data_IF_717745261798
#
_entry.id   IF_717745261798
#
_cell.length_a   1.000
_cell.length_b   1.000
_cell.length_c   1.000
_cell.angle_alpha   90.00
_cell.angle_beta   90.00
_cell.angle_gamma   90.00
#
_symmetry.space_group_name_H-M   'P 1'
#
loop_
_entity.id
_entity.type
_entity.pdbx_description
1 polymer ?
#
# COMPACT_ATOMS: atom_id res chain seq x y z
N UNK A 1 -37.35 4.64 0.23
CA UNK A 1 -36.33 4.82 -0.48
C UNK A 1 -36.32 5.77 -1.54
N UNK A 2 -37.63 6.40 -2.04
CA UNK A 2 -37.95 6.99 -2.74
C UNK A 2 -37.91 7.04 -4.15
N UNK A 3 -37.86 5.37 -5.33
CA UNK A 3 -37.97 5.37 -5.88
C UNK A 3 -38.75 5.04 -7.22
N UNK A 4 -39.99 5.82 -6.54
CA UNK A 4 -41.40 5.54 -7.17
C UNK A 4 -42.40 4.74 -7.51
N UNK A 5 -42.07 3.48 -6.41
CA UNK A 5 -42.71 2.54 -5.96
C UNK A 5 -42.99 2.78 -4.59
N UNK A 6 -44.59 2.63 -4.04
CA UNK A 6 -45.17 2.92 -3.25
C UNK A 6 -44.60 1.29 -1.83
N UNK A 7 -44.69 2.17 -0.90
CA UNK A 7 -43.87 0.71 0.55
C UNK A 7 -44.42 -0.28 0.57
N UNK A 8 -45.87 -0.40 0.44
CA UNK A 8 -46.93 -0.99 0.24
C UNK A 8 -47.14 -2.17 -0.54
N UNK A 9 -46.15 -1.95 -1.60
CA UNK A 9 -46.21 -3.00 -3.06
C UNK A 9 -44.62 -3.76 -2.86
N UNK A 10 -43.45 -2.90 -1.92
CA UNK A 10 -42.31 -3.76 -1.31
C UNK A 10 -42.51 -4.48 -0.62
N UNK A 11 -41.62 -5.40 -0.01
CA UNK A 11 -41.17 -6.67 1.06
C UNK A 11 -39.90 -6.31 1.84
N UNK A 12 -40.28 -5.45 3.30
CA UNK A 12 -39.10 -5.61 4.05
C UNK A 12 -38.63 -7.03 4.29
N UNK A 13 -38.69 -7.67 3.66
CA UNK A 13 -38.45 -9.30 3.94
C UNK A 13 -37.30 -9.88 2.80
N UNK A 14 -37.66 -8.62 1.27
CA UNK A 14 -36.84 -9.49 -0.21
C UNK A 14 -35.92 -8.25 -0.09
N UNK A 15 -34.75 -9.36 -0.85
CA UNK A 15 -33.75 -8.28 -1.35
C UNK A 15 -33.56 -8.60 -2.85
N UNK A 16 -33.71 -8.52 -3.78
CA UNK A 16 -33.68 -8.75 -5.24
C UNK A 16 -32.58 -8.76 -5.78
N UNK A 17 -31.87 -8.41 -5.12
CA UNK A 17 -30.20 -8.20 -5.93
C UNK A 17 -29.15 -8.93 -4.92
N UNK A 18 -30.07 -9.14 -3.67
CA UNK A 18 -28.86 -9.34 -2.36
C UNK A 18 -27.83 -8.99 -2.33
N UNK A 19 -27.72 -7.44 -2.15
CA UNK A 19 -27.20 -6.68 -1.57
C UNK A 19 -27.20 -5.78 -0.41
N UNK A 20 -28.11 -6.59 0.52
CA UNK A 20 -28.49 -6.43 1.98
C UNK A 20 -29.25 -5.66 2.44
N UNK A 21 -29.58 -4.76 1.29
CA UNK A 21 -30.51 -4.06 1.52
C UNK A 21 -32.28 -4.06 0.92
N UNK A 22 -33.10 -4.55 1.98
CA UNK A 22 -34.55 -4.85 1.59
C UNK A 22 -35.03 -3.56 0.84
N UNK A 23 -36.16 -4.32 -0.55
CA UNK A 23 -36.72 -3.81 -1.36
C UNK A 23 -37.28 -2.56 -1.19
N UNK A 24 -37.90 -2.64 0.43
CA UNK A 24 -38.98 -1.79 1.00
C UNK A 24 -37.30 -0.34 1.49
N UNK A 25 -36.64 -0.48 1.32
CA UNK A 25 -35.39 0.30 2.04
C UNK A 25 -34.19 0.65 0.68
N UNK A 26 -34.35 -0.27 -0.11
CA UNK A 26 -33.31 0.31 -1.33
C UNK A 26 -33.79 0.99 -2.54
N UNK A 27 -33.51 2.16 -2.91
CA UNK A 27 -33.90 2.63 -3.90
C UNK A 27 -33.14 2.45 -5.54
N UNK A 28 -32.60 0.78 -5.71
CA UNK A 28 -31.95 0.72 -6.75
C UNK A 28 -32.24 -0.96 -6.63
N UNK A 29 -33.38 -1.68 -6.15
CA UNK A 29 -33.74 -3.12 -6.19
C UNK A 29 -33.27 -4.20 -6.96
N UNK A 30 -32.26 -3.69 -8.32
CA UNK A 30 -31.94 -4.67 -9.06
C UNK A 30 -30.23 -4.22 -9.17
N UNK A 31 -29.88 -3.34 -8.94
CA UNK A 31 -28.27 -2.84 -8.82
C UNK A 31 -27.36 -3.38 -7.66
N UNK A 32 -26.92 -4.13 -7.28
CA UNK A 32 -26.31 -4.96 -6.53
C UNK A 32 -25.45 -3.80 -5.91
N UNK A 33 -24.69 -2.99 -6.77
CA UNK A 33 -23.51 -1.76 -7.05
C UNK A 33 -24.34 -0.82 -6.66
N UNK A 34 -25.29 -0.21 -5.88
CA UNK A 34 -26.07 1.15 -5.58
C UNK A 34 -25.01 1.25 -4.26
N UNK A 35 -24.92 2.44 -3.66
CA UNK A 35 -24.35 3.31 -2.20
C UNK A 35 -25.55 3.54 -1.40
N UNK A 36 -26.39 2.90 -0.55
CA UNK A 36 -27.58 3.23 -0.01
C UNK A 36 -27.66 4.57 1.13
N UNK A 37 -26.39 4.23 1.45
CA UNK A 37 -25.84 5.40 2.71
C UNK A 37 -25.28 6.82 1.75
N UNK A 38 -24.73 6.45 1.14
CA UNK A 38 -23.74 7.54 0.12
C UNK A 38 -22.33 7.65 0.83
N UNK A 39 -21.57 7.04 1.79
CA UNK A 39 -20.63 6.92 2.58
C UNK A 39 -18.87 6.45 0.89
N UNK A 40 -19.52 6.14 0.38
CA UNK A 40 -18.59 6.09 -1.10
C UNK A 40 -18.24 4.47 -1.23
N UNK A 41 -18.60 3.52 -0.87
CA UNK A 41 -18.27 1.67 -0.58
C UNK A 41 -19.92 1.32 -0.75
N UNK A 42 -20.39 0.24 -2.06
CA UNK A 42 -21.27 0.26 -2.67
C UNK A 42 -21.75 -0.99 -1.48
N UNK A 43 -23.06 -1.33 -1.51
CA UNK A 43 -23.92 -2.29 -0.48
C UNK A 43 -23.15 -3.60 -0.87
N UNK A 44 -23.04 -4.38 -1.86
CA UNK A 44 -22.58 -5.24 -2.06
C UNK A 44 -21.22 -5.93 -1.07
N UNK A 45 -20.23 -4.72 -1.11
CA UNK A 45 -18.82 -4.49 -0.98
C UNK A 45 -19.32 -4.36 0.56
N UNK A 46 -19.86 -3.80 1.41
CA UNK A 46 -20.42 -3.73 3.06
C UNK A 46 -20.51 -5.00 2.96
N UNK A 47 -21.65 -5.47 2.86
CA UNK A 47 -21.83 -7.08 2.88
C UNK A 47 -20.84 -7.98 2.75
N UNK A 48 -19.85 -7.84 1.97
CA UNK A 48 -18.55 -8.68 1.98
C UNK A 48 -17.69 -8.36 3.25
N UNK A 49 -17.67 -6.71 3.26
CA UNK A 49 -16.75 -7.03 4.69
C UNK A 49 -17.28 -6.61 6.11
N UNK A 50 -18.30 -7.12 5.98
CA UNK A 50 -19.26 -7.33 7.29
C UNK A 50 -19.63 -5.83 8.17
N UNK A 51 -20.03 -4.26 7.16
CA UNK A 51 -20.62 -3.48 7.92
C UNK A 51 -21.51 -3.40 7.48
N UNK A 52 -22.16 -2.34 7.62
CA UNK A 52 -23.98 -2.07 7.16
C UNK A 52 -24.19 -1.44 6.30
N UNK A 53 -25.03 -1.40 5.16
CA UNK A 53 -24.70 -0.54 3.88
C UNK A 53 -25.96 0.19 3.87
N UNK A 54 -26.48 0.89 5.46
CA UNK A 54 -27.13 1.45 5.61
C UNK A 54 -26.78 2.46 6.69
N UNK A 55 -25.62 2.32 7.02
CA UNK A 55 -24.83 3.43 8.45
C UNK A 55 -23.67 3.85 7.90
N UNK A 56 -23.66 5.29 7.16
CA UNK A 56 -22.39 5.99 6.55
C UNK A 56 -21.51 6.88 7.45
N UNK A 57 -21.29 5.47 8.43
CA UNK A 57 -20.06 5.86 9.60
C UNK A 57 -18.82 4.83 9.36
N UNK A 58 -19.46 3.47 9.21
CA UNK A 58 -18.51 2.47 8.73
C UNK A 58 -18.10 1.62 8.02
N UNK A 59 -17.93 2.68 6.92
CA UNK A 59 -17.04 2.03 5.50
C UNK A 59 -15.71 0.80 5.78
N UNK A 60 -15.52 1.63 6.93
CA UNK A 60 -13.94 0.81 7.21
C UNK A 60 -12.67 1.85 6.81
N UNK A 61 -11.49 1.03 7.11
CA UNK A 61 -10.44 2.10 5.94
C UNK A 61 -10.26 1.42 4.87
N UNK A 62 -9.68 2.81 3.90
CA UNK A 62 -9.48 2.04 2.68
C UNK A 62 -8.13 3.02 2.34
N UNK A 63 -7.13 2.53 2.13
CA UNK A 63 -6.02 3.59 2.48
C UNK A 63 -5.68 4.01 0.84
N UNK A 64 -5.84 3.29 0.08
CA UNK A 64 -5.79 3.73 -1.34
C UNK A 64 -7.00 4.54 -2.03
N UNK A 65 -8.02 4.15 -1.30
CA UNK A 65 -9.40 5.00 -1.86
C UNK A 65 -10.05 4.53 -3.38
N UNK A 66 -9.73 3.24 -3.20
CA UNK A 66 -10.22 2.14 -4.62
C UNK A 66 -12.03 2.13 -4.63
N UNK A 67 -12.35 1.80 -3.33
CA UNK A 67 -13.63 1.53 -2.51
C UNK A 67 -13.79 0.21 -2.30
N UNK A 68 -12.62 -0.35 -1.79
CA UNK A 68 -12.41 -1.55 -1.22
C UNK A 68 -12.17 -1.72 0.03
N UNK A 69 -12.14 -1.96 1.27
CA UNK A 69 -11.79 -1.20 2.47
C UNK A 69 -11.01 -2.66 2.88
N UNK A 70 -9.79 -2.12 3.41
CA UNK A 70 -8.63 -3.14 3.66
C UNK A 70 -8.73 -4.05 4.05
N UNK A 71 -9.71 -4.24 4.94
CA UNK A 71 -9.93 -5.46 5.99
C UNK A 71 -10.58 -7.17 4.50
N UNK A 72 -11.18 -6.14 3.61
CA UNK A 72 -10.99 -7.44 2.43
C UNK A 72 -10.44 -7.40 1.60
N UNK A 73 -9.81 -6.02 0.68
CA UNK A 73 -8.95 -5.51 -0.08
C UNK A 73 -7.64 -6.57 0.23
N UNK A 74 -6.90 -6.81 -0.64
CA UNK A 74 -5.45 -8.02 -1.05
C UNK A 74 -4.55 -7.16 -1.09
N UNK A 75 -4.29 -5.55 -1.25
CA UNK A 75 -3.33 -4.75 -2.09
C UNK A 75 -3.74 -2.89 -1.39
N UNK A 76 -3.76 -3.50 -0.06
CA UNK A 76 -4.23 -1.95 0.42
C UNK A 76 -3.98 -0.46 0.28
N UNK A 77 -2.54 -0.65 -0.59
CA UNK A 77 -1.99 0.75 -1.01
C UNK A 77 -2.17 0.76 -1.94
N UNK A 78 -2.48 0.00 -2.83
CA UNK A 78 -2.54 -0.32 -4.36
C UNK A 78 -1.10 0.15 -4.81
N UNK A 79 0.08 -0.47 -4.65
CA UNK A 79 1.27 -0.66 -4.78
C UNK A 79 1.72 -1.76 -5.61
N UNK A 80 0.65 -2.44 -5.82
CA UNK A 80 1.32 -3.51 -6.74
C UNK A 80 1.84 -4.59 -6.29
N UNK A 81 1.82 -4.85 -4.98
CA UNK A 81 2.65 -5.87 -3.96
C UNK A 81 1.33 -6.28 -3.19
N UNK A 82 0.84 -7.23 -3.22
CA UNK A 82 0.23 -7.82 -2.06
C UNK A 82 0.12 -7.67 -0.40
N UNK A 83 -0.75 -7.74 0.35
CA UNK A 83 -0.46 -7.43 1.68
C UNK A 83 0.43 -8.89 2.24
N UNK A 84 -0.06 -9.96 1.65
CA UNK A 84 0.51 -11.43 2.52
C UNK A 84 2.24 -11.57 2.13
N UNK A 85 2.06 -10.47 0.64
CA UNK A 85 3.73 -10.55 0.28
C UNK A 85 4.50 -9.73 0.85
N UNK A 86 3.83 -8.22 1.34
CA UNK A 86 4.71 -7.32 2.09
C UNK A 86 4.94 -7.77 3.33
N UNK A 87 3.45 -8.48 3.62
CA UNK A 87 3.94 -9.00 5.22
C UNK A 87 5.20 -10.00 5.40
N UNK A 88 5.50 -10.71 4.11
CA UNK A 88 6.68 -11.48 4.03
C UNK A 88 7.99 -10.98 3.56
N UNK A 89 7.90 -9.81 3.12
CA UNK A 89 9.06 -9.02 2.65
C UNK A 89 9.44 -7.57 3.22
N UNK A 90 8.49 -7.55 4.57
CA UNK A 90 8.86 -6.50 5.42
C UNK A 90 8.38 -5.45 5.34
N UNK A 91 7.43 -4.69 4.20
CA UNK A 91 7.14 -3.93 3.86
C UNK A 91 5.96 -3.31 4.67
N UNK A 92 5.19 -2.37 4.21
CA UNK A 92 4.49 -1.94 5.25
C UNK A 92 2.79 -1.73 4.04
N UNK A 93 1.85 -2.82 4.35
CA UNK A 93 0.53 -3.06 3.34
C UNK A 93 -0.31 -1.72 3.53
N UNK A 94 0.08 -0.85 4.21
CA UNK A 94 -0.79 0.59 4.37
C UNK A 94 0.01 1.52 3.43
N UNK A 95 1.20 1.67 3.26
CA UNK A 95 2.47 2.33 2.85
C UNK A 95 3.09 2.34 1.66
N UNK A 96 2.39 2.69 0.36
CA UNK A 96 2.88 2.37 -1.12
C UNK A 96 4.30 2.26 -1.19
N UNK A 97 5.04 2.91 -0.11
CA UNK A 97 6.57 3.31 -0.33
C UNK A 97 7.07 3.45 1.05
N UNK A 98 7.59 2.01 1.27
CA UNK A 98 8.00 1.81 2.92
C UNK A 98 9.01 2.79 3.50
N UNK A 99 9.91 2.69 2.39
CA UNK A 99 11.85 3.51 2.85
C UNK A 99 10.96 5.06 3.06
N UNK A 100 10.58 5.69 2.16
CA UNK A 100 10.04 7.08 1.94
C UNK A 100 10.78 7.75 0.53
N UNK A 101 11.74 7.26 -0.34
CA UNK A 101 12.62 7.15 -0.84
C UNK A 101 11.93 8.10 -2.14
N UNK A 102 10.50 7.91 -2.38
CA UNK A 102 9.92 8.21 -4.05
C UNK A 102 9.45 7.12 -4.71
N UNK A 103 10.16 6.28 -4.85
CA UNK A 103 9.95 4.68 -5.43
C UNK A 103 9.08 4.11 -4.46
N UNK A 104 6.85 3.29 -5.36
CA UNK A 104 6.72 2.08 -4.87
C UNK A 104 7.66 0.73 -4.16
N UNK A 105 7.37 0.14 -3.00
CA UNK A 105 7.82 -0.64 -3.03
C UNK A 105 7.16 -2.15 -4.25
N UNK A 106 6.69 -1.81 -4.92
CA UNK A 106 5.98 -2.44 -6.00
C UNK A 106 6.85 -2.22 -7.23
N UNK A 107 7.44 -1.19 -7.36
CA UNK A 107 8.44 -0.62 -8.13
C UNK A 107 9.89 -1.31 -8.26
N UNK A 108 10.27 -1.32 -6.53
CA UNK A 108 11.78 -1.88 -6.62
C UNK A 108 11.81 -3.15 -6.17
N UNK A 109 10.29 -3.61 -5.80
CA UNK A 109 10.64 -5.53 -5.52
C UNK A 109 10.74 -6.21 -4.39
N UNK A 110 11.60 -7.01 -5.27
CA UNK A 110 12.74 -7.75 -4.01
C UNK A 110 13.85 -7.65 -4.76
N UNK A 111 14.32 -6.87 -5.37
CA UNK A 111 15.75 -6.14 -5.84
C UNK A 111 16.44 -5.98 -4.33
N UNK A 112 17.95 -6.25 -4.18
CA UNK A 112 18.67 -6.24 -2.80
C UNK A 112 19.99 -6.19 -3.92
N UNK A 113 20.04 -4.39 -4.48
CA UNK A 113 20.97 -3.87 -4.83
C UNK A 113 22.84 -4.16 -4.68
N UNK A 114 23.03 -4.08 -2.66
CA UNK A 114 24.15 -4.19 -2.74
C UNK A 114 24.60 -5.66 -2.36
N UNK A 115 23.45 -6.62 -1.72
CA UNK A 115 23.73 -7.98 -1.67
C UNK A 115 23.99 -8.04 0.00
N UNK A 116 23.07 -7.17 0.95
CA UNK A 116 23.34 -7.38 2.25
C UNK A 116 22.38 -7.90 3.02
N UNK A 117 20.97 -8.26 2.30
CA UNK A 117 19.70 -9.09 2.90
C UNK A 117 19.01 -8.40 2.69
N UNK A 118 19.11 -6.95 2.82
CA UNK A 118 17.60 -6.19 3.22
C UNK A 118 16.94 -5.90 1.47
N UNK A 119 15.99 -5.64 1.06
CA UNK A 119 15.43 -5.49 -0.14
C UNK A 119 15.49 -3.80 -0.55
N UNK A 120 15.29 -3.37 -1.34
CA UNK A 120 15.60 -2.26 -1.72
C UNK A 120 14.73 -1.19 -1.27
N UNK A 121 13.40 -1.78 -0.96
CA UNK A 121 12.03 -1.36 -0.72
C UNK A 121 12.06 -1.17 0.73
N UNK A 122 13.21 -1.41 1.79
CA UNK A 122 13.28 -1.28 2.93
C UNK A 122 14.63 0.00 3.01
N UNK A 123 15.32 0.14 1.70
CA UNK A 123 16.44 0.98 2.11
C UNK A 123 16.72 2.03 0.48
N UNK A 124 16.44 3.11 1.87
CA UNK A 124 15.75 4.73 0.67
C UNK A 124 17.40 4.85 0.02
N UNK A 125 17.21 5.04 -1.22
CA UNK A 125 18.13 5.38 -1.90
C UNK A 125 18.43 7.24 -1.86
N UNK A 126 17.45 7.74 -1.07
CA UNK A 126 18.24 9.18 -0.42
C UNK A 126 18.85 9.14 0.31
N UNK A 127 18.94 8.40 1.70
CA UNK A 127 19.46 8.45 2.54
C UNK A 127 20.35 7.91 2.78
N UNK A 128 21.55 8.22 3.83
CA UNK A 128 22.91 8.04 4.53
C UNK A 128 23.48 7.59 5.88
N UNK A 129 22.94 6.90 6.12
CA UNK A 129 22.79 6.61 7.66
C UNK A 129 24.21 6.71 8.56
N UNK A 130 24.92 6.49 8.08
CA UNK A 130 26.38 6.66 8.62
C UNK A 130 27.08 7.77 8.13
N UNK A 131 26.72 8.64 6.69
CA UNK A 131 27.28 9.96 6.54
C UNK A 131 28.93 9.32 5.44
N UNK A 132 29.03 8.14 4.94
CA UNK A 132 30.42 8.20 3.90
C UNK A 132 30.33 8.39 2.93
N UNK A 133 28.49 8.70 2.46
CA UNK A 133 28.45 9.20 0.70
C UNK A 133 27.86 8.12 0.01
N UNK A 134 27.73 7.01 0.17
CA UNK A 134 26.77 5.61 -0.26
C UNK A 134 25.41 6.25 0.50
N UNK A 135 24.45 5.92 -0.46
CA UNK A 135 23.39 5.75 0.05
C UNK A 135 22.99 4.21 0.97
N UNK A 136 21.88 4.46 1.55
CA UNK A 136 21.40 3.23 1.93
C UNK A 136 21.34 1.69 1.24
N UNK A 137 20.46 2.09 -0.01
CA UNK A 137 20.14 1.21 -1.04
C UNK A 137 21.48 1.11 -1.86
N UNK A 138 22.89 1.33 -1.59
CA UNK A 138 24.26 1.09 -2.34
C UNK A 138 25.11 0.26 -1.52
N UNK A 139 24.48 0.51 -0.32
CA UNK A 139 25.55 0.35 1.20
C UNK A 139 25.62 -0.85 1.67
N UNK A 140 26.67 -1.90 1.18
CA UNK A 140 26.14 -2.92 2.27
C UNK A 140 26.33 -2.86 3.54
N UNK A 141 27.12 -1.91 3.91
CA UNK A 141 27.37 -1.65 5.59
C UNK A 141 26.73 -0.50 5.95
N UNK A 142 25.07 -0.03 5.84
CA UNK A 142 24.59 1.36 6.02
C UNK A 142 25.45 2.04 7.64
N UNK A 143 25.74 1.25 8.52
CA UNK A 143 26.38 1.92 9.48
C UNK A 143 27.60 1.90 10.31
N UNK A 144 28.92 1.66 9.15
CA UNK A 144 30.30 1.63 8.87
C UNK A 144 30.76 2.26 8.00
N UNK A 145 30.84 3.18 8.22
CA UNK A 145 31.20 4.45 7.25
C UNK A 145 33.40 4.30 6.67
N UNK A 146 33.75 3.35 7.35
CA UNK A 146 35.05 2.41 7.04
C UNK A 146 35.00 1.75 6.06
N UNK A 147 33.89 0.96 5.87
CA UNK A 147 33.62 0.25 4.36
C UNK A 147 34.08 0.74 3.07
N UNK A 148 34.69 -0.19 2.23
CA UNK A 148 34.92 0.12 1.10
C UNK A 148 34.32 -0.62 0.12
N UNK A 149 33.59 0.14 -0.38
CA UNK A 149 32.08 -0.14 -1.43
C UNK A 149 32.31 -0.52 -3.06
N UNK A 150 33.28 -0.47 -3.44
CA UNK A 150 34.05 -0.78 -4.47
C UNK A 150 35.03 -1.57 -4.64
N UNK A 151 35.11 -1.78 -3.39
CA UNK A 151 36.69 -2.78 -2.93
C UNK A 151 38.57 -2.69 -4.09
N UNK A 152 38.50 -0.64 -3.59
CA UNK A 152 39.85 -0.14 -4.25
C UNK A 152 40.60 -0.20 -3.28
N UNK A 153 40.31 -0.75 -2.05
CA UNK A 153 41.22 -0.39 -0.97
C UNK A 153 41.33 1.21 -0.62
N UNK A 154 40.35 2.07 -0.28
CA UNK A 154 40.27 3.28 0.28
C UNK A 154 38.91 2.65 0.48
N UNK A 155 38.66 3.95 1.98
CA UNK A 155 37.03 3.89 2.33
C UNK A 155 36.40 4.45 1.82
N UNK A 156 35.06 4.85 1.81
CA UNK A 156 34.06 5.41 1.39
C UNK A 156 34.31 6.84 1.70
N UNK A 157 34.40 7.06 3.46
CA UNK A 157 34.35 8.15 3.62
C UNK A 157 35.94 9.06 3.63
N UNK A 158 36.96 8.47 3.30
CA UNK A 158 38.36 9.16 2.88
C UNK A 158 37.99 9.44 1.15
N UNK A 159 37.26 8.59 0.74
CA UNK A 159 37.15 8.76 -1.23
C UNK A 159 36.18 10.67 -0.83
N UNK A 160 35.57 10.22 -0.36
CA UNK A 160 34.25 11.51 -0.04
C UNK A 160 34.93 12.94 0.23
N UNK A 161 36.26 12.91 1.73
CA UNK A 161 36.79 13.32 1.95
C UNK A 161 38.25 13.90 0.79
N UNK A 162 38.21 13.41 -0.02
CA UNK A 162 39.31 13.45 -1.40
C UNK A 162 38.68 14.22 -2.38
N UNK A 163 37.24 13.92 -2.77
CA UNK A 163 36.60 13.95 -3.68
C UNK A 163 36.78 13.01 -4.71
N UNK A 164 36.72 11.90 -4.41
CA UNK A 164 36.99 10.61 -5.38
C UNK A 164 35.32 10.02 -5.07
N UNK A 165 35.05 9.06 -5.85
CA UNK A 165 33.56 8.40 -6.19
C UNK A 165 33.67 7.32 -5.32
N UNK A 166 33.32 7.07 -3.97
CA UNK A 166 32.94 5.61 -3.51
C UNK A 166 32.57 4.30 -3.86
N UNK A 167 32.27 4.77 -5.39
CA UNK A 167 31.16 3.45 -6.33
C UNK A 167 32.37 3.84 -7.28
N UNK A 168 33.50 4.33 -7.77
CA UNK A 168 34.46 3.86 -8.88
C UNK A 168 35.94 3.38 -8.63
N UNK A 169 35.87 2.40 -8.82
CA UNK A 169 37.00 1.97 -8.33
C UNK A 169 38.22 2.05 -9.17
N UNK A 170 38.37 3.01 -9.96
CA UNK A 170 39.03 3.60 -11.29
C UNK A 170 39.64 5.58 -10.49
N UNK A 171 39.41 5.84 -9.97
CA UNK A 171 39.57 7.25 -9.56
C UNK A 171 40.45 7.46 -7.95
#
# INVERSE_FOLDING_TARGET
>A
DGDGIIDALESANNDADNDGVSDELDAANNDPTNDSDNDGINNETEVAAGTDPLNPNDAGTDTDGDGTPDNIDTDDDNDGVSDADEATNGTDPLNADSDGDGKNDGAEGTTDTDGDGIIDALESANNDADNDGVSDELDAANNDPTNDSDNDGVNNETEVAAGTDPLDPND
#
